data_IF_133770783050
#
_entry.id   IF_133770783050
#
_cell.length_a   1.000
_cell.length_b   1.000
_cell.length_c   1.000
_cell.angle_alpha   90.00
_cell.angle_beta   90.00
_cell.angle_gamma   90.00
#
_symmetry.space_group_name_H-M   'P 1'
#
loop_
_entity.id
_entity.type
_entity.pdbx_description
1 polymer ?
#
# COMPACT_ATOMS: atom_id res chain seq x y z
N UNK A 1 11.02 6.69 -16.14
CA UNK A 1 9.48 7.01 -15.87
C UNK A 1 9.48 7.99 -17.60
N UNK A 2 8.48 7.55 -18.29
CA UNK A 2 8.28 8.10 -19.83
C UNK A 2 7.86 9.46 -19.13
N UNK A 3 8.32 10.75 -20.04
CA UNK A 3 7.77 12.15 -19.82
C UNK A 3 6.00 12.35 -19.99
N UNK A 4 5.44 11.33 -20.56
CA UNK A 4 4.17 11.40 -20.58
C UNK A 4 3.06 11.16 -19.27
N UNK A 5 3.67 10.01 -18.31
CA UNK A 5 3.24 10.13 -17.12
C UNK A 5 2.56 11.54 -16.53
N UNK A 6 3.93 11.98 -16.40
CA UNK A 6 4.09 13.51 -15.42
C UNK A 6 2.76 14.39 -15.69
N UNK A 7 2.79 14.59 -16.90
CA UNK A 7 1.69 15.57 -17.55
C UNK A 7 0.35 15.09 -16.82
N UNK A 8 -0.07 13.83 -16.86
CA UNK A 8 -1.25 12.79 -16.30
C UNK A 8 -1.86 13.52 -15.03
N UNK A 9 -0.63 13.29 -14.52
CA UNK A 9 -0.35 13.54 -12.75
C UNK A 9 -0.49 14.87 -12.57
N UNK A 10 -0.11 15.53 -13.03
CA UNK A 10 -0.54 17.42 -12.82
C UNK A 10 -1.60 18.05 -13.29
N UNK A 11 -2.62 17.22 -14.54
CA UNK A 11 -4.28 17.65 -14.61
C UNK A 11 -4.79 17.27 -13.00
N UNK A 12 -4.34 16.01 -12.51
CA UNK A 12 -5.47 15.72 -11.74
C UNK A 12 -4.70 16.22 -10.36
N UNK A 13 -4.09 16.54 -9.64
CA UNK A 13 -3.05 17.19 -8.81
C UNK A 13 -3.22 18.73 -8.69
N UNK A 14 -2.93 19.16 -9.75
CA UNK A 14 -2.85 20.71 -9.67
C UNK A 14 -0.97 20.72 -9.04
N UNK A 15 -0.33 19.42 -9.14
CA UNK A 15 1.03 19.94 -8.79
C UNK A 15 2.26 19.72 -9.92
N UNK A 16 2.90 20.61 -9.87
CA UNK A 16 4.00 20.63 -11.25
C UNK A 16 5.59 20.59 -9.92
N UNK A 17 6.02 19.08 -10.06
CA UNK A 17 7.18 18.90 -9.01
C UNK A 17 7.30 17.22 -9.60
N UNK A 18 8.13 16.92 -9.18
CA UNK A 18 8.85 15.30 -9.34
C UNK A 18 8.04 14.72 -8.67
N UNK A 19 7.83 13.41 -9.75
CA UNK A 19 6.85 12.46 -9.06
C UNK A 19 7.92 10.92 -9.42
N UNK A 20 7.15 10.07 -7.90
CA UNK A 20 7.69 8.94 -8.36
C UNK A 20 6.92 8.11 -8.00
N UNK A 21 6.63 6.57 -8.46
CA UNK A 21 6.61 5.30 -8.03
C UNK A 21 7.39 4.42 -7.28
N UNK A 22 6.70 3.29 -6.08
CA UNK A 22 7.29 2.83 -5.29
C UNK A 22 8.48 1.87 -6.56
N UNK A 23 9.54 1.89 -6.14
CA UNK A 23 10.21 0.65 -6.46
C UNK A 23 9.56 -0.42 -6.34
N UNK A 24 8.84 -1.17 -6.78
CA UNK A 24 7.93 -2.67 -6.49
C UNK A 24 8.92 -4.03 -6.63
N UNK A 25 9.90 -4.00 -7.09
CA UNK A 25 11.22 -4.88 -7.39
C UNK A 25 11.65 -4.86 -6.05
N UNK A 26 12.47 -3.48 -5.16
CA UNK A 26 12.75 -3.73 -3.84
C UNK A 26 11.61 -3.71 -2.73
N UNK A 27 10.06 -3.38 -2.73
CA UNK A 27 8.90 -4.07 -2.10
C UNK A 27 8.98 -5.69 -2.22
N UNK A 28 8.95 -6.33 -3.33
CA UNK A 28 8.14 -7.64 -3.18
C UNK A 28 9.57 -8.44 -2.69
N UNK A 29 10.75 -7.84 -2.60
CA UNK A 29 12.37 -8.68 -1.62
C UNK A 29 12.10 -9.10 -0.48
N UNK A 30 11.08 -8.11 0.29
CA UNK A 30 11.09 -7.94 1.85
C UNK A 30 9.41 -8.23 2.49
N UNK A 31 8.80 -8.00 0.87
CA UNK A 31 7.04 -8.37 1.60
C UNK A 31 6.65 -8.81 0.53
N UNK A 32 5.90 -9.85 1.41
CA UNK A 32 4.60 -10.79 0.17
C UNK A 32 3.74 -10.59 -1.04
N UNK A 33 3.45 -9.32 -0.29
CA UNK A 33 2.22 -8.31 -1.13
C UNK A 33 2.06 -6.89 -0.53
N UNK A 34 1.24 -6.31 -0.97
CA UNK A 34 0.37 -4.65 -0.44
C UNK A 34 -0.82 -4.92 -0.44
N UNK A 35 -1.44 -4.52 0.73
CA UNK A 35 -3.46 -4.15 0.51
C UNK A 35 -3.49 -2.58 0.59
N UNK A 36 -4.33 -2.31 -0.48
CA UNK A 36 -4.89 -0.73 -0.59
C UNK A 36 -5.89 -1.04 0.50
N UNK A 37 -6.51 -0.69 1.23
CA UNK A 37 -7.99 -0.95 1.98
C UNK A 37 -8.96 -0.09 1.62
N UNK A 38 -10.44 0.06 1.48
CA UNK A 38 -11.06 1.07 1.34
C UNK A 38 -11.10 2.19 1.74
N UNK A 39 -10.81 2.45 3.08
CA UNK A 39 -10.56 3.63 3.71
C UNK A 39 -9.48 4.19 3.43
N UNK A 40 -8.47 3.98 2.77
CA UNK A 40 -7.13 4.30 2.63
C UNK A 40 -7.32 5.14 0.88
N UNK A 41 -7.97 4.64 0.45
CA UNK A 41 -8.40 4.44 -1.05
C UNK A 41 -9.38 5.67 -0.94
N UNK A 42 -10.40 6.19 -0.32
CA UNK A 42 -11.55 6.95 -0.14
C UNK A 42 -10.70 8.69 -0.06
N UNK A 43 -9.86 8.38 1.11
CA UNK A 43 -9.12 9.44 1.67
C UNK A 43 -8.03 9.89 0.61
N UNK A 44 -7.41 8.97 -0.13
CA UNK A 44 -5.71 9.43 -0.64
C UNK A 44 -6.57 9.18 -2.49
N UNK A 45 -7.72 8.88 -2.65
CA UNK A 45 -8.07 8.93 -3.93
C UNK A 45 -8.07 10.46 -4.44
N UNK A 46 -7.56 10.94 -5.69
CA UNK A 46 -7.42 12.03 -6.23
C UNK A 46 -6.46 13.10 -5.64
N UNK A 47 -5.87 12.61 -4.42
CA UNK A 47 -4.79 13.41 -3.96
C UNK A 47 -3.41 13.20 -3.32
N UNK A 48 -2.63 13.90 -4.01
CA UNK A 48 -1.30 13.37 -3.41
C UNK A 48 -0.68 13.39 -2.35
N UNK A 49 0.25 12.24 -2.29
CA UNK A 49 1.05 12.41 -1.16
C UNK A 49 2.28 12.32 -1.30
N UNK A 50 2.92 13.14 -0.29
CA UNK A 50 4.36 14.10 -0.02
C UNK A 50 5.11 12.53 0.29
N UNK A 51 6.31 12.60 -0.43
CA UNK A 51 7.06 11.55 -0.31
C UNK A 51 8.20 12.15 0.61
N UNK A 52 9.02 13.52 0.19
CA UNK A 52 9.80 14.32 0.58
C UNK A 52 9.83 16.31 -0.32
N UNK A 53 10.49 16.47 0.13
CA UNK A 53 10.44 18.18 -0.67
C UNK A 53 10.02 18.14 -1.67
N UNK A 54 11.05 17.21 -2.10
CA UNK A 54 10.91 16.79 -3.65
C UNK A 54 10.35 16.40 -4.48
N UNK A 55 9.88 14.98 -3.86
CA UNK A 55 8.89 14.58 -4.46
C UNK A 55 7.39 14.43 -3.84
N UNK A 56 6.66 14.08 -4.70
CA UNK A 56 5.03 12.90 -4.49
C UNK A 56 4.95 11.71 -5.41
N UNK A 57 3.74 11.41 -4.85
CA UNK A 57 3.35 10.28 -5.80
C UNK A 57 1.82 10.19 -5.40
N UNK A 58 1.04 9.04 -5.90
CA UNK A 58 -0.29 8.94 -5.99
C UNK A 58 -0.79 7.72 -6.05
N UNK A 59 -1.85 7.45 -5.29
CA UNK A 59 -2.45 6.10 -5.43
C UNK A 59 -3.05 5.64 -6.58
N UNK A 60 -2.95 6.65 -8.05
CA UNK A 60 -3.52 6.49 -9.16
C UNK A 60 -3.53 5.23 -9.71
N UNK A 61 -4.13 4.73 -10.21
CA UNK A 61 -4.12 2.96 -10.46
C UNK A 61 -4.35 1.72 -9.74
N UNK A 62 -4.40 2.17 -8.30
CA UNK A 62 -4.90 1.01 -7.74
C UNK A 62 -6.87 0.93 -7.48
N UNK A 63 -6.72 -0.34 -7.22
CA UNK A 63 -8.30 -0.74 -6.87
C UNK A 63 -8.68 -0.67 -5.56
N UNK A 64 -9.72 -0.59 -5.34
CA UNK A 64 -9.91 -0.17 -4.05
C UNK A 64 -10.20 -1.59 -3.15
N UNK A 65 -9.69 -1.73 -1.97
CA UNK A 65 -10.04 -3.17 -1.02
C UNK A 65 -9.04 -4.38 -1.78
N UNK A 66 -8.36 -3.54 -2.31
CA UNK A 66 -7.01 -4.62 -2.92
C UNK A 66 -5.86 -5.16 -2.28
N UNK A 67 -5.34 -6.14 -2.78
CA UNK A 67 -4.26 -7.00 -2.60
C UNK A 67 -3.38 -7.31 -3.58
N UNK A 68 -2.51 -6.96 -4.22
CA UNK A 68 -1.69 -7.56 -5.21
C UNK A 68 -0.10 -8.05 -4.05
N UNK A 69 -0.20 -9.24 -4.64
CA UNK A 69 1.29 -10.58 -4.26
C UNK A 69 1.93 -10.51 -5.27
N UNK A 70 2.93 -10.60 -4.88
CA UNK A 70 4.62 -10.31 -5.73
C UNK A 70 5.30 -12.07 -5.45
N UNK A 71 4.67 -12.24 -4.71
CA UNK A 71 5.03 -13.97 -5.12
C UNK A 71 4.05 -14.81 -5.97
N UNK A 72 4.62 -15.89 -7.09
CA UNK A 72 3.54 -16.58 -7.17
C UNK A 72 3.07 -17.93 -6.85
N UNK A 73 3.29 -18.12 -5.55
CA UNK A 73 3.38 -19.25 -5.23
C UNK A 73 2.94 -18.99 -3.55
N UNK A 74 1.75 -19.16 -3.11
CA UNK A 74 1.07 -18.75 -1.42
C UNK A 74 2.33 -19.88 -0.62
N UNK A 75 2.85 -20.60 -0.21
CA UNK A 75 3.87 -21.37 0.97
C UNK A 75 3.06 -21.70 1.74
N UNK A 76 2.04 -22.14 2.14
CA UNK A 76 1.56 -23.06 3.46
C UNK A 76 2.46 -22.81 4.33
N UNK A 77 2.11 -21.87 5.31
CA UNK A 77 2.93 -21.70 6.71
C UNK A 77 2.99 -22.87 7.49
N UNK A 78 3.94 -23.57 7.94
CA UNK A 78 4.22 -24.99 8.89
C UNK A 78 3.89 -24.67 9.83
N UNK A 79 3.87 -23.22 10.39
CA UNK A 79 2.81 -22.80 11.71
C UNK A 79 2.44 -21.13 11.06
N UNK A 80 0.87 -21.39 11.28
CA UNK A 80 -0.08 -19.95 10.87
C UNK A 80 -0.14 -19.85 12.31
N UNK A 81 0.31 -18.02 12.30
CA UNK A 81 0.29 -17.45 13.40
C UNK A 81 -1.20 -16.69 13.19
N UNK A 82 -2.03 -16.22 14.17
CA UNK A 82 -3.25 -15.54 14.12
C UNK A 82 -3.05 -14.58 14.85
N UNK A 83 -3.55 -13.37 14.13
CA UNK A 83 -3.27 -11.95 14.78
C UNK A 83 -4.58 -11.75 15.04
N UNK A 84 -4.89 -11.01 16.06
CA UNK A 84 -5.98 -9.94 16.39
C UNK A 84 -5.65 -8.83 16.40
N UNK A 85 -6.46 -7.73 15.32
CA UNK A 85 -6.37 -6.46 14.95
C UNK A 85 -7.44 -6.01 16.09
N UNK A 86 -7.12 -4.84 17.06
CA UNK A 86 -7.17 -4.48 18.55
C UNK A 86 -8.36 -3.68 17.93
N UNK A 87 -7.75 -3.03 16.94
CA UNK A 87 -8.56 -1.54 16.12
C UNK A 87 -8.98 -1.70 14.79
N UNK A 88 -9.74 -2.68 14.01
CA UNK A 88 -10.21 -2.76 13.02
C UNK A 88 -10.15 -1.72 12.34
N UNK A 89 -10.96 -0.62 12.79
CA UNK A 89 -11.18 0.71 12.48
C UNK A 89 -10.34 1.96 12.55
N UNK A 90 -9.25 1.88 12.96
CA UNK A 90 -7.94 2.90 13.49
C UNK A 90 -7.17 2.65 12.00
N UNK A 91 -7.00 4.12 11.90
CA UNK A 91 -5.61 4.26 10.65
C UNK A 91 -4.79 3.35 11.60
N UNK A 92 -4.48 3.74 12.33
CA UNK A 92 -2.88 3.06 13.53
C UNK A 92 -3.53 1.54 13.80
N UNK A 93 -4.21 0.77 12.83
CA UNK A 93 -4.02 -0.73 13.10
C UNK A 93 -3.40 -1.61 13.90
N UNK A 94 -3.55 -1.62 15.11
CA UNK A 94 -2.75 -2.55 16.57
C UNK A 94 -3.08 -3.87 16.05
N UNK A 95 -1.99 -4.67 15.52
CA UNK A 95 -2.25 -6.27 15.72
C UNK A 95 -1.19 -6.53 16.64
N UNK A 96 -2.02 -7.38 17.15
CA UNK A 96 -1.18 -8.34 18.24
C UNK A 96 -1.42 -10.04 18.08
N UNK A 97 -0.32 -10.32 18.68
CA UNK A 97 -0.41 -12.17 17.77
C UNK A 97 -0.97 -12.48 19.09
N UNK A 98 -2.07 -13.40 18.27
CA UNK A 98 -3.33 -13.96 19.22
C UNK A 98 -2.46 -15.34 20.18
N UNK A 99 -2.36 -15.09 21.59
CA UNK A 99 -1.83 -16.75 22.09
C UNK A 99 -2.76 -17.89 21.71
N UNK A 100 -1.71 -18.62 21.14
CA UNK A 100 -2.31 -19.97 21.42
C UNK A 100 -3.29 -20.51 22.10
N UNK A 101 -4.46 -20.73 22.25
CA UNK A 101 -5.22 -21.08 23.41
C UNK A 101 -5.12 -22.75 23.41
N UNK A 102 -3.78 -22.98 24.38
CA UNK A 102 -3.56 -24.77 24.57
C UNK A 102 -5.19 -24.95 25.20
N UNK A 103 -5.88 -26.29 24.29
CA UNK A 103 -6.72 -26.86 24.35
C UNK A 103 -5.94 -28.62 24.52
#
# INVERSE_FOLDING_TARGET
MTEQKRHDWYHVTGRDGAWVIPDWLAVSRKYDAVHLSIGAYLELAGGSLTVDDTYATLIAGWDPDTTYWFIDTLREAEQVQHWNCLDVNSEDEHWVRAEKSAS
#
